data_IF_433359508045
#
_entry.id   IF_433359508045
#
_cell.length_a   1.000
_cell.length_b   1.000
_cell.length_c   1.000
_cell.angle_alpha   90.00
_cell.angle_beta   90.00
_cell.angle_gamma   90.00
#
_symmetry.space_group_name_H-M   'P 1'
#
loop_
_entity.id
_entity.type
_entity.pdbx_description
1 polymer ?
#
# COMPACT_ATOMS: atom_id res chain seq x y z
N UNK A 1 -2.80 -11.23 11.19
CA UNK A 1 -3.59 -12.85 10.95
C UNK A 1 -2.86 -13.84 11.21
N UNK A 2 -1.60 -14.29 10.64
CA UNK A 2 -0.44 -15.13 11.25
C UNK A 2 -0.36 -15.06 12.40
N UNK A 3 -0.31 -14.52 13.56
CA UNK A 3 -0.45 -14.77 14.96
C UNK A 3 -2.09 -15.20 15.06
N UNK A 4 -2.88 -14.69 14.61
CA UNK A 4 -4.28 -15.24 14.98
C UNK A 4 -4.33 -16.76 14.76
N UNK A 5 -4.07 -17.00 13.54
CA UNK A 5 -3.77 -18.33 13.10
C UNK A 5 -3.09 -19.27 14.36
N UNK A 6 -1.90 -18.58 14.40
CA UNK A 6 -0.85 -19.68 15.67
C UNK A 6 -1.72 -19.77 16.74
N UNK A 7 -2.30 -18.69 17.48
CA UNK A 7 -2.88 -18.24 18.50
C UNK A 7 -4.41 -19.42 18.62
N UNK A 8 -5.06 -19.38 17.58
CA UNK A 8 -6.31 -19.78 17.40
C UNK A 8 -6.40 -21.27 15.58
N UNK A 9 -5.71 -22.66 15.91
CA UNK A 9 -5.62 -23.00 14.89
C UNK A 9 -6.50 -24.47 14.16
N UNK A 10 -7.80 -24.14 15.06
CA UNK A 10 -9.01 -24.39 14.38
C UNK A 10 -9.80 -23.63 13.76
N UNK A 11 -9.33 -22.17 13.70
CA UNK A 11 -10.26 -21.28 12.63
C UNK A 11 -9.50 -21.13 11.28
N UNK A 12 -10.47 -21.52 10.63
CA UNK A 12 -10.23 -21.02 9.25
C UNK A 12 -10.59 -19.49 9.33
N UNK A 13 -9.72 -18.97 8.02
CA UNK A 13 -9.61 -17.16 7.46
C UNK A 13 -10.15 -17.46 6.13
N UNK A 14 -10.54 -16.82 5.09
CA UNK A 14 -10.52 -16.89 3.97
C UNK A 14 -10.45 -15.16 3.32
N UNK A 15 -9.51 -14.83 2.99
CA UNK A 15 -8.73 -13.95 2.87
C UNK A 15 -9.20 -13.71 1.00
N UNK A 16 -9.67 -12.08 0.93
CA UNK A 16 -10.30 -11.85 -0.73
C UNK A 16 -9.50 -10.72 -0.77
N UNK A 17 -9.08 -10.16 -2.26
CA UNK A 17 -8.27 -9.29 -2.67
C UNK A 17 -8.99 -8.58 -3.35
N UNK A 18 -10.10 -7.50 -2.96
CA UNK A 18 -10.99 -6.58 -4.01
C UNK A 18 -10.30 -5.19 -3.98
N UNK A 19 -10.28 -4.58 -5.40
CA UNK A 19 -9.58 -3.65 -5.43
C UNK A 19 -11.22 -2.98 -5.73
N UNK A 20 -12.21 -3.14 -5.18
CA UNK A 20 -13.79 -2.06 -4.96
C UNK A 20 -13.53 -1.81 -4.02
N UNK A 21 -14.77 -0.40 -4.16
CA UNK A 21 -15.03 -0.79 -2.43
C UNK A 21 -16.30 -1.51 -2.53
N UNK A 22 -16.28 -2.98 -1.61
CA UNK A 22 -17.41 -3.82 -1.63
C UNK A 22 -18.11 -3.30 -0.27
N UNK A 23 -19.57 -3.44 0.04
CA UNK A 23 -20.24 -3.69 1.09
C UNK A 23 -19.95 -5.03 1.76
N UNK A 24 -18.85 -4.98 2.91
CA UNK A 24 -18.43 -6.46 3.33
C UNK A 24 -20.08 -6.80 4.11
N UNK A 25 -20.94 -6.17 4.46
CA UNK A 25 -22.25 -7.16 5.17
C UNK A 25 -23.21 -8.15 4.11
N UNK A 26 -23.11 -7.21 3.32
CA UNK A 26 -24.11 -7.81 1.83
C UNK A 26 -23.30 -8.94 1.16
N UNK A 27 -21.81 -9.02 1.28
CA UNK A 27 -21.18 -9.89 0.26
C UNK A 27 -20.37 -10.70 1.33
N UNK A 28 -21.58 -10.68 2.81
CA UNK A 28 -20.91 -12.16 3.84
C UNK A 28 -19.39 -12.12 4.48
N UNK A 29 -18.95 -11.16 4.06
CA UNK A 29 -17.36 -10.75 5.08
C UNK A 29 -17.83 -10.37 6.08
N UNK A 30 -16.63 -10.55 7.39
CA UNK A 30 -17.06 -10.38 8.67
C UNK A 30 -16.47 -9.31 8.89
N UNK A 31 -14.97 -8.83 8.16
CA UNK A 31 -14.15 -7.75 8.34
C UNK A 31 -13.70 -7.31 7.21
N UNK A 32 -13.42 -5.68 7.31
CA UNK A 32 -12.60 -5.08 6.14
C UNK A 32 -11.44 -4.97 5.87
N UNK A 33 -10.79 -4.62 5.52
CA UNK A 33 -9.54 -3.86 5.48
C UNK A 33 -9.45 -2.47 4.06
N UNK A 34 -9.43 -1.56 4.89
CA UNK A 34 -8.82 -0.45 3.98
C UNK A 34 -8.32 0.89 4.43
N UNK A 35 -8.32 2.11 4.06
CA UNK A 35 -8.28 3.48 4.04
C UNK A 35 -8.68 4.29 4.96
N UNK A 36 -8.80 4.51 6.34
CA UNK A 36 -9.72 4.76 7.24
C UNK A 36 -11.15 6.18 7.08
N UNK A 37 -10.46 6.51 5.82
CA UNK A 37 -11.39 7.77 5.43
C UNK A 37 -12.35 7.13 4.75
N UNK A 38 -12.22 5.87 3.73
CA UNK A 38 -13.17 5.09 2.53
C UNK A 38 -13.96 4.17 3.84
N UNK A 39 -13.48 3.80 5.34
CA UNK A 39 -14.78 3.23 6.08
C UNK A 39 -16.38 3.83 5.94
N UNK A 40 -17.03 3.19 5.86
CA UNK A 40 -18.48 3.22 6.39
C UNK A 40 -18.64 4.34 8.09
N UNK A 41 -19.65 5.47 7.63
CA UNK A 41 -20.08 5.60 9.14
C UNK A 41 -20.37 4.62 9.97
N UNK A 42 -21.57 4.07 9.75
CA UNK A 42 -22.06 2.85 10.41
C UNK A 42 -21.29 1.84 10.63
N UNK A 43 -19.98 1.73 10.68
CA UNK A 43 -18.69 0.59 10.84
C UNK A 43 -18.04 0.84 12.11
N UNK A 44 -17.83 0.36 12.83
CA UNK A 44 -16.51 0.30 14.03
C UNK A 44 -15.13 -0.46 13.08
N UNK A 45 -14.56 0.68 13.47
CA UNK A 45 -12.54 0.84 12.89
C UNK A 45 -11.88 0.51 13.81
N UNK A 46 -11.02 -0.17 13.82
CA UNK A 46 -9.42 -0.27 14.51
C UNK A 46 -8.37 0.46 13.50
N UNK A 47 -7.57 1.13 13.68
CA UNK A 47 -6.73 1.46 12.84
C UNK A 47 -5.50 0.58 13.12
N UNK A 48 -4.90 0.31 12.01
CA UNK A 48 -4.11 -0.92 11.92
C UNK A 48 -2.41 0.13 11.90
N UNK A 49 -2.02 0.82 11.57
CA UNK A 49 -0.99 1.32 11.07
C UNK A 49 -1.02 3.10 10.80
N UNK A 50 -0.50 3.54 11.10
CA UNK A 50 0.01 5.20 10.69
C UNK A 50 1.24 5.34 10.12
N UNK A 51 1.38 6.39 9.88
CA UNK A 51 2.46 7.23 9.12
C UNK A 51 3.17 6.30 7.99
N UNK A 52 2.43 5.41 7.44
CA UNK A 52 2.90 4.87 5.91
C UNK A 52 3.15 6.15 4.84
N UNK A 53 4.23 5.94 4.36
CA UNK A 53 4.03 6.62 3.03
C UNK A 53 4.55 5.37 1.71
N UNK A 54 5.30 6.19 1.05
CA UNK A 54 5.38 5.91 -0.44
C UNK A 54 6.91 6.18 0.00
N UNK A 55 7.72 4.81 -1.32
CA UNK A 55 9.09 5.54 -1.56
C UNK A 55 8.86 5.73 -2.78
N UNK A 56 10.04 6.40 -3.74
CA UNK A 56 10.06 6.15 -4.74
C UNK A 56 11.46 5.51 -5.03
N UNK A 57 11.52 4.30 -5.93
CA UNK A 57 12.85 3.61 -5.69
C UNK A 57 12.94 3.20 -7.20
N UNK A 58 14.78 3.09 -7.53
CA UNK A 58 15.37 2.48 -8.51
C UNK A 58 16.99 1.61 -8.04
N UNK A 59 17.36 0.67 -8.77
CA UNK A 59 18.63 0.08 -8.50
C UNK A 59 19.99 1.18 -8.70
N UNK A 60 20.68 1.18 -7.86
CA UNK A 60 21.81 1.95 -8.05
C UNK A 60 22.45 2.00 -9.64
N UNK A 61 22.42 0.76 -10.10
CA UNK A 61 22.65 0.69 -11.66
C UNK A 61 21.74 1.27 -12.59
N UNK A 62 20.61 1.72 -12.19
CA UNK A 62 19.36 2.48 -13.47
C UNK A 62 20.38 3.74 -13.58
N UNK A 63 20.63 4.50 -12.56
CA UNK A 63 21.51 5.81 -12.23
C UNK A 63 23.08 5.83 -12.72
N UNK A 64 23.68 4.54 -13.27
CA UNK A 64 25.40 4.94 -13.65
C UNK A 64 25.41 5.47 -14.58
N UNK A 65 24.12 5.58 -15.71
CA UNK A 65 24.47 6.42 -16.57
C UNK A 65 23.44 7.58 -17.00
N UNK A 66 22.36 7.72 -15.36
CA UNK A 66 21.37 8.68 -15.61
C UNK A 66 21.16 9.70 -14.10
N UNK A 67 20.88 10.76 -14.57
CA UNK A 67 20.67 11.53 -13.08
C UNK A 67 19.71 11.16 -12.25
N UNK A 68 19.75 11.84 -10.70
CA UNK A 68 19.24 11.05 -9.70
C UNK A 68 17.92 12.09 -9.89
N UNK A 69 16.64 11.67 -9.66
CA UNK A 69 15.70 13.40 -9.68
C UNK A 69 15.82 13.35 -8.27
N UNK A 70 15.81 14.82 -8.47
CA UNK A 70 15.36 15.84 -7.28
C UNK A 70 14.65 16.29 -7.21
N UNK A 71 13.28 16.46 -7.79
CA UNK A 71 11.96 16.92 -7.97
C UNK A 71 11.17 16.27 -8.37
N UNK A 72 9.88 16.10 -8.53
CA UNK A 72 8.71 15.20 -8.81
C UNK A 72 8.55 15.33 -10.51
N UNK A 73 9.14 16.36 -10.84
CA UNK A 73 8.73 16.89 -12.35
C UNK A 73 9.97 16.39 -13.35
N UNK A 74 10.88 15.97 -12.86
CA UNK A 74 12.40 14.97 -13.00
C UNK A 74 12.26 13.40 -13.74
N UNK A 75 11.06 13.03 -12.80
CA UNK A 75 10.28 12.14 -13.29
C UNK A 75 10.09 11.37 -14.81
N UNK A 76 9.31 12.89 -15.27
CA UNK A 76 9.36 12.78 -16.94
C UNK A 76 10.43 12.75 -17.95
N UNK A 77 11.79 12.50 -17.11
CA UNK A 77 12.43 12.17 -18.33
C UNK A 77 13.68 10.96 -18.06
N UNK A 78 12.24 9.70 -17.31
CA UNK A 78 12.87 8.61 -16.68
C UNK A 78 11.82 7.70 -16.71
N UNK A 79 12.20 6.25 -17.56
CA UNK A 79 11.46 5.10 -17.67
C UNK A 79 10.81 4.70 -16.22
N UNK A 80 9.47 4.64 -15.63
CA UNK A 80 8.73 4.49 -14.94
C UNK A 80 8.10 2.99 -14.91
N UNK A 81 8.23 2.50 -13.72
CA UNK A 81 6.77 2.06 -13.98
C UNK A 81 5.55 1.94 -13.46
N UNK A 82 4.67 1.83 -14.62
CA UNK A 82 3.52 2.21 -14.28
C UNK A 82 2.82 1.16 -13.66
N UNK A 83 1.54 1.74 -12.85
CA UNK A 83 0.06 0.91 -12.12
C UNK A 83 -1.04 1.09 -12.62
N UNK A 84 -0.89 0.17 -12.91
CA UNK A 84 -2.76 0.06 -13.39
C UNK A 84 -4.14 -0.01 -12.38
N UNK A 85 -5.01 0.69 -11.68
CA UNK A 85 -5.93 0.62 -10.54
C UNK A 85 -6.99 -0.58 -10.48
N UNK A 86 -7.44 -1.21 -10.19
CA UNK A 86 -8.91 -2.32 -10.52
C UNK A 86 -9.79 -1.85 -11.16
N UNK A 87 -10.04 -0.19 -10.94
CA UNK A 87 -11.06 -0.09 -12.39
C UNK A 87 -10.71 0.54 -13.67
N UNK A 88 -9.28 0.26 -13.75
CA UNK A 88 -8.68 0.40 -15.08
C UNK A 88 -8.14 1.36 -15.19
N UNK A 89 -8.25 2.51 -14.65
CA UNK A 89 -7.42 3.89 -14.57
C UNK A 89 -5.83 3.73 -14.17
N UNK A 90 -5.34 4.45 -14.74
CA UNK A 90 -3.52 4.53 -14.19
C UNK A 90 -3.51 5.39 -12.80
N UNK A 91 -2.79 5.19 -12.53
CA UNK A 91 -2.38 5.70 -10.72
C UNK A 91 -1.46 6.87 -11.33
N UNK A 92 -2.01 8.12 -10.96
CA UNK A 92 -1.06 9.02 -10.74
C UNK A 92 0.13 8.86 -9.49
N UNK A 93 1.17 9.31 -9.33
CA UNK A 93 2.18 9.30 -7.86
C UNK A 93 1.82 10.65 -7.50
N UNK A 94 1.52 10.51 -6.55
CA UNK A 94 1.10 11.65 -5.60
C UNK A 94 2.36 11.99 -4.70
N UNK A 95 2.82 13.02 -4.98
CA UNK A 95 4.09 13.95 -4.17
C UNK A 95 3.10 15.37 -3.45
N UNK A 96 4.04 15.83 -2.49
CA UNK A 96 2.91 16.97 -2.00
C UNK A 96 4.80 17.98 -1.24
N UNK A 97 4.46 18.79 -1.17
CA UNK A 97 5.74 19.94 -1.03
C UNK A 97 4.87 20.88 -0.30
N UNK A 98 4.97 21.38 1.08
CA UNK A 98 4.43 22.49 1.95
C UNK A 98 3.01 22.50 2.10
N UNK A 99 2.53 21.58 2.09
CA UNK A 99 0.83 21.15 1.81
C UNK A 99 0.13 21.22 0.38
N UNK A 100 1.03 21.42 -0.40
CA UNK A 100 0.40 21.70 -1.89
C UNK A 100 0.62 20.07 -2.78
N UNK A 101 -0.46 19.55 -2.75
CA UNK A 101 -0.53 18.33 -4.12
C UNK A 101 0.21 18.26 -5.42
N UNK A 102 1.33 17.87 -5.79
CA UNK A 102 1.67 17.64 -7.06
C UNK A 102 1.65 15.98 -7.45
N UNK A 103 0.18 16.01 -8.41
CA UNK A 103 0.45 14.49 -8.66
C UNK A 103 1.24 14.82 -10.45
N UNK A 104 1.75 13.89 -10.40
CA UNK A 104 2.65 13.65 -11.64
C UNK A 104 2.40 11.86 -12.43
N UNK A 105 1.90 12.10 -13.66
CA UNK A 105 1.89 11.27 -14.90
C UNK A 105 3.22 10.41 -15.14
N UNK A 106 4.06 9.90 -14.93
CA UNK A 106 5.05 8.86 -15.42
C UNK A 106 4.80 8.19 -16.63
N UNK A 107 5.67 8.58 -17.38
CA UNK A 107 6.18 7.34 -18.56
C UNK A 107 6.72 6.48 -18.26
N UNK A 108 6.78 5.42 -18.98
CA UNK A 108 7.86 3.54 -19.13
C UNK A 108 6.84 2.87 -20.19
N UNK A 109 8.28 1.80 -20.29
CA UNK A 109 7.63 0.79 -21.15
C UNK A 109 7.12 -0.21 -20.50
N UNK A 110 6.66 -0.26 -18.96
CA UNK A 110 5.42 -1.45 -18.24
C UNK A 110 4.36 -0.47 -17.70
N UNK A 111 2.99 -0.81 -17.72
CA UNK A 111 2.26 -0.67 -16.94
C UNK A 111 1.68 -1.96 -16.19
N UNK A 112 1.62 -2.57 -15.18
CA UNK A 112 1.57 -3.39 -14.22
C UNK A 112 0.21 -2.91 -12.87
N UNK A 113 -0.34 -4.13 -12.87
CA UNK A 113 -1.49 -3.58 -11.91
C UNK A 113 -0.92 -5.02 -10.09
N UNK A 114 -0.07 -5.38 -10.22
CA UNK A 114 0.66 -6.15 -9.68
C UNK A 114 2.33 -5.89 -8.75
N UNK A 115 2.43 -5.46 -7.22
CA UNK A 115 3.07 -4.70 -7.08
C UNK A 115 4.62 -5.83 -7.19
N UNK A 116 4.83 -6.87 -6.79
CA UNK A 116 6.02 -7.78 -6.62
C UNK A 116 6.11 -8.02 -8.08
N UNK A 117 5.06 -7.84 -9.17
CA UNK A 117 6.06 -7.62 -10.78
C UNK A 117 6.53 -6.81 -10.88
N UNK A 118 5.83 -5.53 -10.32
CA UNK A 118 6.65 -4.43 -10.69
C UNK A 118 7.60 -4.19 -9.92
N UNK A 119 7.99 -4.66 -8.61
CA UNK A 119 9.38 -4.69 -7.90
C UNK A 119 9.97 -5.56 -8.57
N UNK A 120 10.15 -6.33 -9.30
CA UNK A 120 11.11 -7.97 -10.11
C UNK A 120 11.48 -6.32 -11.54
N UNK A 121 10.29 -5.92 -12.00
CA UNK A 121 10.86 -5.08 -13.14
C UNK A 121 11.90 -3.88 -12.42
N UNK A 122 11.61 -3.48 -11.45
CA UNK A 122 12.60 -2.20 -10.91
C UNK A 122 14.09 -2.83 -10.57
N UNK A 123 13.74 -4.26 -9.61
CA UNK A 123 15.25 -4.61 -9.44
C UNK A 123 15.78 -4.92 -10.81
N UNK A 124 15.50 -5.54 -11.93
CA UNK A 124 16.00 -4.96 -13.13
C UNK A 124 15.95 -4.34 -13.95
N UNK A 125 16.36 -3.77 -13.69
CA UNK A 125 17.04 -1.82 -13.85
C UNK A 125 15.81 -1.09 -15.29
N UNK A 126 14.46 -2.05 -15.52
CA UNK A 126 13.49 -1.59 -16.12
C UNK A 126 13.30 0.04 -16.00
N UNK A 127 13.39 0.46 -14.34
CA UNK A 127 12.66 1.84 -14.28
C UNK A 127 12.93 2.14 -12.80
N UNK A 128 12.23 3.35 -12.49
CA UNK A 128 11.67 3.96 -11.44
C UNK A 128 10.31 3.16 -11.24
N UNK A 129 10.28 2.83 -9.67
CA UNK A 129 9.04 2.24 -9.21
C UNK A 129 8.93 3.22 -7.42
N UNK A 130 7.03 2.70 -7.79
CA UNK A 130 6.62 3.71 -6.38
C UNK A 130 5.78 2.72 -5.84
N UNK A 131 6.48 2.62 -4.71
CA UNK A 131 5.65 1.44 -3.76
C UNK A 131 5.60 1.97 -2.04
N UNK A 132 4.89 1.15 -1.54
CA UNK A 132 4.52 1.32 -0.19
C UNK A 132 5.78 1.12 0.42
N UNK A 133 6.53 1.89 0.75
CA UNK A 133 7.97 2.12 1.51
C UNK A 133 8.09 0.63 2.28
N UNK A 134 7.16 -0.21 3.29
CA UNK A 134 7.45 -1.27 3.78
C UNK A 134 7.39 -2.70 3.05
N UNK A 135 6.70 -2.88 1.58
CA UNK A 135 7.33 -3.36 0.86
C UNK A 135 8.20 -3.51 -0.03
N UNK A 136 9.42 -2.73 0.05
CA UNK A 136 10.72 -2.40 -0.33
C UNK A 136 11.55 -1.99 0.77
N UNK A 137 11.54 -2.07 1.88
CA UNK A 137 12.26 -1.73 3.11
C UNK A 137 13.76 -2.75 3.07
N UNK A 138 13.12 -4.02 3.03
CA UNK A 138 14.50 -5.10 2.86
C UNK A 138 15.49 -5.00 1.50
N UNK A 139 14.91 -4.59 0.37
CA UNK A 139 15.45 -4.18 -0.73
C UNK A 139 16.50 -2.95 -0.30
N UNK A 140 15.80 -1.71 0.35
CA UNK A 140 16.49 -0.51 0.60
C UNK A 140 17.89 -0.86 1.80
N UNK A 141 17.08 -1.54 2.27
CA UNK A 141 18.13 -1.64 3.55
C UNK A 141 19.06 -2.86 3.42
N UNK A 142 19.22 -3.57 2.24
CA UNK A 142 20.51 -4.15 1.54
C UNK A 142 21.41 -3.56 0.49
N UNK A 143 20.24 -2.14 0.09
CA UNK A 143 21.28 -1.35 -1.05
C UNK A 143 20.96 -1.71 -2.38
N UNK A 144 20.22 -2.75 -2.73
CA UNK A 144 19.95 -2.77 -3.92
C UNK A 144 18.74 -2.15 -4.68
N UNK A 145 17.84 -1.34 -3.88
CA UNK A 145 17.77 -0.11 -3.97
C UNK A 145 17.78 1.15 -3.08
N UNK A 146 17.76 2.03 -3.99
CA UNK A 146 17.66 3.64 -3.22
C UNK A 146 16.56 4.00 -3.40
N UNK A 147 16.04 5.03 -2.63
CA UNK A 147 15.54 5.86 -2.70
C UNK A 147 16.04 7.30 -3.11
N UNK A 148 14.90 8.05 -3.46
CA UNK A 148 14.45 9.43 -4.07
C UNK A 148 13.22 9.88 -3.87
N UNK A 149 13.24 11.69 -3.38
CA UNK A 149 12.57 12.48 -3.43
C UNK A 149 11.63 11.94 -1.97
N UNK A 150 12.60 11.82 -1.29
CA UNK A 150 11.79 11.04 -0.01
C UNK A 150 11.28 12.61 0.81
N UNK A 151 11.33 13.83 1.06
CA UNK A 151 10.44 14.80 1.11
C UNK A 151 9.13 15.34 0.36
N UNK A 152 9.01 14.80 -0.43
CA UNK A 152 7.55 14.81 -1.79
C UNK A 152 6.64 13.80 -1.35
N UNK A 153 7.10 12.74 -0.50
CA UNK A 153 6.35 11.55 -0.77
C UNK A 153 4.98 11.82 0.52
N UNK A 154 3.93 11.93 0.54
CA UNK A 154 3.18 12.59 1.46
C UNK A 154 2.76 11.02 2.50
N UNK A 155 2.31 11.60 3.64
CA UNK A 155 2.24 10.28 4.79
C UNK A 155 0.89 9.61 4.47
N UNK A 156 0.87 8.72 3.91
CA UNK A 156 -0.56 8.02 3.85
C UNK A 156 -1.78 7.93 4.68
N UNK A 157 -3.03 8.26 4.63
CA UNK A 157 -4.03 8.04 5.50
C UNK A 157 -3.87 6.48 6.11
N UNK A 158 -4.27 6.23 7.47
CA UNK A 158 -4.35 4.75 8.26
C UNK A 158 -5.33 4.19 7.02
N UNK A 159 -4.89 2.79 7.67
CA UNK A 159 -5.12 1.54 6.97
C UNK A 159 -5.98 1.31 8.52
N UNK A 160 -7.53 0.66 8.27
CA UNK A 160 -8.42 0.18 9.43
C UNK A 160 -8.98 -1.12 9.14
N UNK A 161 -8.80 -1.91 10.45
CA UNK A 161 -9.38 -3.43 10.23
C UNK A 161 -11.14 -2.34 10.33
N UNK A 162 -11.95 -2.99 9.53
CA UNK A 162 -13.67 -2.22 10.19
C UNK A 162 -14.46 -3.40 9.55
N UNK A 163 -15.40 -3.78 11.45
CA UNK A 163 -16.47 -4.49 10.49
C UNK A 163 -17.84 -4.00 11.44
N UNK A 164 -19.27 -4.34 11.08
CA UNK A 164 -20.12 -4.09 11.59
C UNK A 164 -20.57 -4.62 13.06
N UNK A 165 -21.41 -3.33 13.55
CA UNK A 165 -21.64 -3.35 14.84
C UNK A 165 -22.61 -4.25 15.10
N UNK A 166 -22.12 -5.69 15.38
CA UNK A 166 -23.11 -6.63 15.82
C UNK A 166 -23.31 -7.53 17.27
N UNK A 167 -24.27 -6.91 17.59
CA UNK A 167 -24.19 -7.42 19.07
C UNK A 167 -23.91 -9.08 19.30
N UNK A 168 -23.67 -9.65 17.86
CA UNK A 168 -23.66 -11.26 18.17
C UNK A 168 -22.49 -11.60 17.20
N UNK A 169 -21.13 -10.92 17.52
CA UNK A 169 -20.38 -11.19 16.67
C UNK A 169 -19.98 -12.66 17.21
N UNK A 170 -19.18 -14.25 16.45
CA UNK A 170 -18.60 -15.27 16.95
C UNK A 170 -17.90 -15.01 17.89
N UNK A 171 -17.48 -15.96 18.82
CA UNK A 171 -15.82 -15.61 19.85
C UNK A 171 -14.52 -15.81 18.76
N UNK A 172 -14.68 -16.33 17.71
CA UNK A 172 -13.76 -16.38 16.97
C UNK A 172 -13.30 -14.52 15.89
N UNK A 173 -14.49 -14.27 15.94
CA UNK A 173 -14.09 -12.62 15.83
C UNK A 173 -13.79 -11.46 16.46
N UNK A 174 -14.66 -12.01 17.61
CA UNK A 174 -13.98 -11.02 18.94
C UNK A 174 -12.90 -10.99 18.97
N UNK A 175 -12.42 -12.48 19.43
CA UNK A 175 -11.04 -12.67 19.11
C UNK A 175 -9.96 -12.11 18.92
N UNK A 176 -10.55 -12.43 17.11
CA UNK A 176 -9.76 -11.24 16.32
C UNK A 176 -9.77 -10.03 16.46
N UNK A 177 -11.05 -9.51 16.81
CA UNK A 177 -10.92 -8.03 16.74
C UNK A 177 -9.73 -7.47 18.40
N UNK A 178 -9.69 -8.45 19.26
CA UNK A 178 -9.03 -8.18 20.77
C UNK A 178 -7.72 -8.16 20.28
N UNK A 179 -6.98 -9.18 19.72
CA UNK A 179 -5.48 -9.66 19.19
C UNK A 179 -5.55 -8.15 18.34
N UNK A 180 -6.46 -7.77 17.03
CA UNK A 180 -5.90 -6.65 16.34
C UNK A 180 -5.58 -5.41 17.43
N UNK A 181 -6.67 -5.05 18.57
CA UNK A 181 -6.22 -4.33 19.64
C UNK A 181 -5.17 -4.18 19.83
N UNK A 182 -4.94 -5.06 20.55
CA UNK A 182 -3.74 -5.77 21.28
C UNK A 182 -2.56 -5.15 20.74
N UNK A 183 -1.95 -5.56 18.78
CA UNK A 183 -1.07 -5.37 18.25
C UNK A 183 -1.08 -4.15 17.58
N UNK A 184 -2.11 -3.07 17.62
CA UNK A 184 -1.96 -2.20 17.06
C UNK A 184 -1.98 -0.73 17.83
N UNK A 185 -2.44 -0.55 19.63
CA UNK A 185 -2.32 -0.04 20.24
C UNK A 185 -1.49 1.35 20.18
#
# INVERSE_FOLDING_TARGET
VLEYLRRYPRVHIDIVTEGRLVDIVSAGFDFGLRRIDFVPADMIAIRLRRGRRHAVVATPRYFAERPVPRIPTDLRAHSCIRVRLPNGELYHWQFEQAGQAEPIDVQGPITLDEASLARMAVLDHIGIGYFIESDVAEDLEAGRLVRMLEGWTPVLPDLALYYPDRRNASAASRAFIDLAREVYR
#
